data_IF_436703443091
#
_entry.id   IF_436703443091
#
_cell.length_a   1.000
_cell.length_b   1.000
_cell.length_c   1.000
_cell.angle_alpha   90.00
_cell.angle_beta   90.00
_cell.angle_gamma   90.00
#
_symmetry.space_group_name_H-M   'P 1'
#
loop_
_entity.id
_entity.type
_entity.pdbx_description
1 polymer ?
#
# COMPACT_ATOMS: atom_id res chain seq x y z
N UNK A 1 -23.25 -12.60 -8.67
CA UNK A 1 -21.98 -12.00 -8.91
C UNK A 1 -21.21 -11.49 -7.97
N UNK A 2 -19.78 -11.84 -7.28
CA UNK A 2 -19.33 -11.20 -6.19
C UNK A 2 -19.98 -10.11 -6.11
N UNK A 3 -20.23 -9.37 -4.78
CA UNK A 3 -20.58 -8.30 -3.88
C UNK A 3 -19.07 -7.15 -3.87
N UNK A 4 -18.88 -6.28 -4.66
CA UNK A 4 -17.82 -5.28 -4.80
C UNK A 4 -17.96 -4.24 -3.70
N UNK A 5 -17.62 -3.75 -3.17
CA UNK A 5 -16.71 -2.81 -2.60
C UNK A 5 -15.61 -2.08 -2.69
N UNK A 6 -15.71 -0.52 -3.39
CA UNK A 6 -14.64 0.97 -3.92
C UNK A 6 -14.13 0.37 -2.51
N UNK A 7 -12.92 1.08 -2.64
CA UNK A 7 -12.34 1.59 -1.03
C UNK A 7 -11.27 2.81 -1.88
N UNK A 8 -11.91 3.88 -1.82
CA UNK A 8 -10.93 4.87 -2.45
C UNK A 8 -10.08 5.41 -1.37
N UNK A 9 -8.70 6.01 -2.03
CA UNK A 9 -7.64 6.31 -0.97
C UNK A 9 -7.04 7.07 -1.61
N UNK A 10 -7.37 8.39 -1.83
CA UNK A 10 -6.45 9.31 -2.37
C UNK A 10 -5.33 10.05 -1.77
N UNK A 11 -4.30 8.88 -1.58
CA UNK A 11 -3.44 9.39 -0.67
C UNK A 11 -2.23 9.16 -1.74
N UNK A 12 -0.87 10.35 -1.21
CA UNK A 12 -0.14 10.34 -2.02
C UNK A 12 1.06 11.00 -1.64
N UNK A 13 1.26 10.43 -0.37
CA UNK A 13 2.36 10.70 0.89
C UNK A 13 3.65 10.00 0.74
N UNK A 14 3.36 8.54 -0.22
CA UNK A 14 4.37 7.96 -0.38
C UNK A 14 5.53 8.03 -1.85
N UNK A 15 4.52 8.51 -2.40
CA UNK A 15 4.94 9.05 -3.61
C UNK A 15 6.02 10.17 -3.88
N UNK A 16 6.85 10.22 -4.69
CA UNK A 16 7.93 11.22 -4.87
C UNK A 16 7.38 12.14 -5.84
N UNK A 17 6.28 12.48 -6.52
CA UNK A 17 6.00 13.51 -7.03
C UNK A 17 4.38 13.81 -6.47
N UNK A 18 3.36 14.85 -6.84
CA UNK A 18 2.42 15.09 -6.79
C UNK A 18 1.50 14.62 -7.73
N UNK A 19 0.15 15.06 -7.37
CA UNK A 19 -1.68 14.84 -8.10
C UNK A 19 -1.68 13.86 -7.69
N UNK A 20 -1.00 12.28 -7.52
CA UNK A 20 -1.70 11.03 -7.56
C UNK A 20 -2.88 10.66 -7.04
N UNK A 21 -3.16 11.52 -5.71
CA UNK A 21 -4.06 12.13 -5.21
C UNK A 21 -5.38 11.80 -5.94
N UNK A 22 -5.56 12.97 -7.06
CA UNK A 22 -6.34 13.14 -8.08
C UNK A 22 -6.40 11.90 -9.20
N UNK A 23 -5.84 10.80 -8.28
CA UNK A 23 -6.27 9.91 -10.07
C UNK A 23 -7.54 9.18 -9.55
N UNK A 24 -7.85 8.96 -9.04
CA UNK A 24 -9.72 8.30 -8.25
C UNK A 24 -10.94 9.36 -8.76
N UNK A 25 -10.15 10.83 -8.42
CA UNK A 25 -11.66 11.86 -9.14
C UNK A 25 -11.44 12.12 -10.42
N UNK A 26 -10.17 11.70 -11.33
CA UNK A 26 -10.09 11.53 -13.19
C UNK A 26 -10.50 10.28 -13.49
N UNK A 27 -10.16 9.15 -12.66
CA UNK A 27 -11.06 7.79 -13.04
C UNK A 27 -12.66 8.06 -13.29
N UNK A 28 -13.48 8.51 -12.42
CA UNK A 28 -14.58 8.85 -11.92
C UNK A 28 -15.06 10.03 -13.18
N UNK A 29 -14.37 10.90 -14.05
CA UNK A 29 -14.65 11.81 -14.68
C UNK A 29 -14.47 10.76 -16.00
N UNK A 30 -13.24 9.79 -16.29
CA UNK A 30 -13.33 9.13 -16.70
C UNK A 30 -14.67 7.89 -17.60
N UNK A 31 -14.89 7.45 -16.28
CA UNK A 31 -15.92 6.47 -15.78
C UNK A 31 -17.57 7.05 -16.76
N UNK A 32 -17.50 8.45 -16.70
CA UNK A 32 -18.66 9.28 -17.10
C UNK A 32 -18.68 9.55 -18.64
N UNK A 33 -17.36 10.15 -18.94
CA UNK A 33 -17.21 10.29 -20.24
C UNK A 33 -17.43 9.03 -21.44
N UNK A 34 -16.98 7.99 -20.26
CA UNK A 34 -16.96 6.96 -21.36
C UNK A 34 -18.61 5.66 -21.18
N UNK A 35 -19.51 6.72 -20.38
CA UNK A 35 -20.94 6.36 -20.04
C UNK A 35 -20.98 4.87 -19.30
N UNK A 36 -19.77 5.01 -18.59
CA UNK A 36 -20.13 3.84 -17.36
C UNK A 36 -20.48 3.95 -15.82
N UNK A 37 -21.79 3.09 -15.79
CA UNK A 37 -22.41 3.32 -14.32
C UNK A 37 -21.24 2.48 -12.72
N UNK A 38 -20.32 2.45 -13.52
CA UNK A 38 -19.33 1.26 -12.34
C UNK A 38 -19.27 1.67 -11.04
N UNK A 39 -19.09 3.32 -11.17
CA UNK A 39 -18.65 4.37 -9.52
C UNK A 39 -20.38 4.00 -8.71
N UNK A 40 -21.55 4.06 -9.31
CA UNK A 40 -22.89 4.28 -9.25
C UNK A 40 -23.52 2.94 -8.98
N UNK A 41 -22.74 2.08 -9.16
CA UNK A 41 -23.37 0.46 -9.48
C UNK A 41 -23.23 -0.16 -8.08
N UNK A 42 -21.41 -0.02 -7.54
CA UNK A 42 -21.02 -0.06 -6.23
C UNK A 42 -20.82 0.41 -5.10
N UNK A 43 -20.98 0.39 -4.29
CA UNK A 43 -20.59 1.20 -2.42
C UNK A 43 -19.60 1.44 -2.97
N UNK A 44 -18.99 2.64 -2.41
CA UNK A 44 -17.34 3.27 -2.13
C UNK A 44 -17.30 3.82 -0.73
N UNK A 45 -16.42 3.90 -0.22
CA UNK A 45 -15.88 4.15 0.96
C UNK A 45 -14.84 4.49 0.70
N UNK A 46 -14.43 5.77 1.43
CA UNK A 46 -13.53 6.98 0.60
C UNK A 46 -12.40 7.10 2.16
N UNK A 47 -11.41 6.94 2.26
CA UNK A 47 -10.42 6.94 3.52
C UNK A 47 -10.16 8.08 3.51
N UNK A 48 -9.47 8.22 4.61
CA UNK A 48 -9.25 9.61 5.19
C UNK A 48 -7.78 9.42 5.23
N UNK A 49 -7.18 10.75 4.40
CA UNK A 49 -6.02 10.73 3.86
C UNK A 49 -5.12 11.53 4.61
N UNK A 50 -3.23 11.15 4.77
CA UNK A 50 -3.08 12.18 5.98
C UNK A 50 -1.46 13.00 4.85
N UNK A 51 -2.18 13.68 3.70
CA UNK A 51 -2.17 14.30 2.90
C UNK A 51 -1.18 15.92 3.36
N UNK A 52 -1.98 16.20 4.66
CA UNK A 52 -1.37 17.11 4.97
C UNK A 52 0.13 17.25 5.41
N UNK A 53 0.61 16.11 5.50
CA UNK A 53 1.84 16.17 5.79
C UNK A 53 3.13 16.43 4.97
N UNK A 54 2.30 16.48 3.32
CA UNK A 54 3.26 16.71 2.40
C UNK A 54 4.09 17.69 2.57
N UNK A 55 3.63 19.18 3.54
CA UNK A 55 3.70 20.62 4.18
C UNK A 55 4.84 20.36 5.53
N UNK A 56 5.04 19.26 5.94
CA UNK A 56 5.80 19.45 6.73
C UNK A 56 7.21 18.94 6.06
N UNK A 57 8.30 18.82 7.11
CA UNK A 57 10.14 18.77 7.08
C UNK A 57 10.06 17.16 7.07
N UNK A 58 10.51 16.96 6.26
CA UNK A 58 10.69 15.14 6.26
C UNK A 58 11.96 14.74 7.32
N UNK A 59 11.24 13.75 8.22
CA UNK A 59 11.81 13.72 9.14
C UNK A 59 13.44 12.71 9.25
N UNK A 60 12.55 11.24 8.47
CA UNK A 60 13.45 10.24 7.96
C UNK A 60 13.84 10.40 6.14
N UNK A 61 14.72 10.40 5.68
CA UNK A 61 15.16 11.11 4.78
C UNK A 61 14.89 8.91 3.60
N UNK A 62 15.55 8.19 4.59
CA UNK A 62 14.93 6.71 3.99
C UNK A 62 13.67 6.37 4.57
N UNK A 63 13.10 6.46 5.09
CA UNK A 63 11.37 6.46 4.85
C UNK A 63 10.33 7.32 5.43
N UNK A 64 10.44 8.20 4.53
CA UNK A 64 9.86 9.50 3.94
C UNK A 64 8.12 9.48 4.50
N UNK A 65 7.69 10.40 5.52
CA UNK A 65 6.34 10.44 5.91
C UNK A 65 5.86 8.90 6.63
N UNK A 66 7.14 8.05 7.50
CA UNK A 66 6.63 6.80 7.83
C UNK A 66 5.35 6.95 8.44
N UNK A 67 5.49 7.58 9.46
CA UNK A 67 4.41 7.96 10.43
C UNK A 67 2.57 7.98 9.56
N UNK A 68 2.65 8.82 8.88
CA UNK A 68 2.13 9.30 7.72
C UNK A 68 1.20 7.82 7.37
N UNK A 69 2.28 7.01 6.79
CA UNK A 69 2.55 5.63 5.70
C UNK A 69 1.71 4.81 7.05
N UNK A 70 2.22 4.68 7.82
CA UNK A 70 1.71 3.46 9.24
C UNK A 70 0.37 3.89 9.33
N UNK A 71 -0.46 5.18 9.36
CA UNK A 71 -1.64 5.83 9.80
C UNK A 71 -2.70 5.73 8.79
N UNK A 72 -2.03 5.39 7.15
CA UNK A 72 -2.71 4.97 5.81
C UNK A 72 -2.89 3.52 5.92
N UNK A 73 -1.71 2.59 6.32
CA UNK A 73 -1.74 1.41 6.37
C UNK A 73 -2.98 0.79 7.15
N UNK A 74 -2.81 0.99 8.60
CA UNK A 74 -4.03 1.04 9.45
C UNK A 74 -5.30 1.35 9.02
N UNK A 75 -5.60 2.20 8.54
CA UNK A 75 -7.35 2.71 7.73
C UNK A 75 -7.26 1.58 7.14
N UNK A 76 -6.47 1.66 5.96
CA UNK A 76 -6.62 0.66 4.74
C UNK A 76 -7.08 -0.87 5.07
N UNK A 77 -6.16 -1.42 5.82
CA UNK A 77 -6.27 -2.60 6.28
C UNK A 77 -7.35 -3.16 6.47
N UNK A 78 -7.85 -1.94 7.56
CA UNK A 78 -9.52 -2.18 8.46
C UNK A 78 -10.63 -2.01 7.29
N UNK A 79 -10.32 -1.33 6.36
CA UNK A 79 -11.29 -0.91 5.18
C UNK A 79 -11.47 -2.25 4.95
N UNK A 80 -10.28 -3.00 4.06
CA UNK A 80 -10.43 -4.22 3.18
C UNK A 80 -10.89 -5.33 4.26
N UNK A 81 -10.35 -5.73 5.16
CA UNK A 81 -10.58 -6.82 6.62
C UNK A 81 -12.11 -6.70 6.58
N UNK A 82 -12.42 -5.04 6.86
CA UNK A 82 -14.43 -5.18 7.22
C UNK A 82 -14.87 -5.03 6.12
N UNK A 83 -14.61 -5.07 4.97
CA UNK A 83 -15.00 -5.17 3.70
C UNK A 83 -15.59 -6.34 3.43
N UNK A 84 -14.18 -7.78 3.51
CA UNK A 84 -14.08 -8.69 3.92
C UNK A 84 -14.77 -9.56 4.57
N UNK A 85 -14.79 -9.06 5.82
CA UNK A 85 -15.72 -9.94 6.60
C UNK A 85 -17.36 -9.57 6.24
N UNK A 86 -17.65 -8.55 5.82
CA UNK A 86 -19.00 -8.21 5.23
C UNK A 86 -19.57 -8.91 4.13
N UNK A 87 -18.60 -9.98 3.38
CA UNK A 87 -18.88 -10.77 2.32
C UNK A 87 -18.67 -9.90 0.91
N UNK A 88 -17.81 -8.60 0.76
CA UNK A 88 -17.41 -8.18 -0.38
C UNK A 88 -16.66 -8.45 -0.73
N UNK A 89 -16.05 -8.21 -2.28
CA UNK A 89 -14.84 -8.42 -2.83
C UNK A 89 -14.15 -6.67 -3.19
N UNK A 90 -13.37 -6.28 -2.43
CA UNK A 90 -12.46 -5.27 -2.24
C UNK A 90 -11.78 -5.22 -2.97
N UNK A 91 -12.59 -3.56 -3.85
CA UNK A 91 -11.70 -3.08 -5.15
C UNK A 91 -11.29 -1.76 -4.50
N UNK A 92 -9.64 -2.05 -4.17
CA UNK A 92 -8.74 -0.65 -4.02
C UNK A 92 -8.69 0.23 -4.74
N UNK A 93 -8.88 1.49 -5.06
CA UNK A 93 -8.64 2.32 -6.18
C UNK A 93 -7.16 3.61 -5.05
N UNK A 94 -6.06 3.87 -5.58
CA UNK A 94 -5.32 4.04 -4.63
C UNK A 94 -4.44 5.48 -5.70
N UNK A 95 -3.66 6.24 -4.91
CA UNK A 95 -3.43 7.52 -5.17
C UNK A 95 -1.70 7.27 -5.95
N UNK A 96 -1.53 6.78 -4.74
CA UNK A 96 0.45 5.82 -4.38
C UNK A 96 0.34 4.73 -4.14
N UNK A 97 1.38 3.79 -4.74
CA UNK A 97 1.19 2.26 -4.44
C UNK A 97 1.70 1.73 -3.26
N UNK A 98 2.53 2.78 -2.31
CA UNK A 98 2.44 2.67 -0.84
C UNK A 98 1.46 2.13 0.07
N UNK A 99 0.13 2.35 -0.47
CA UNK A 99 -1.15 1.66 0.68
C UNK A 99 -0.81 0.19 0.09
N UNK A 100 -0.91 -0.19 -0.74
CA UNK A 100 -0.94 -1.84 -1.38
C UNK A 100 0.01 -2.52 -0.58
N UNK A 101 0.80 -2.61 0.81
CA UNK A 101 0.64 -3.11 1.93
C UNK A 101 -0.32 -3.34 2.89
N UNK A 102 -1.10 -1.70 3.06
CA UNK A 102 -2.18 -1.78 3.99
C UNK A 102 -3.28 -2.87 2.74
N UNK A 103 -3.11 -2.68 1.89
CA UNK A 103 -4.30 -3.93 1.11
C UNK A 103 -4.17 -5.48 1.51
N UNK A 104 -2.43 -5.82 1.34
CA UNK A 104 -2.38 -6.66 1.43
C UNK A 104 -2.44 -7.44 3.11
N UNK A 105 -2.16 -6.73 4.12
CA UNK A 105 -2.67 -6.71 5.64
C UNK A 105 -3.72 -7.11 5.91
N UNK A 106 -4.63 -5.98 5.40
CA UNK A 106 -6.29 -6.55 5.39
C UNK A 106 -6.92 -7.49 4.79
N UNK A 107 -6.42 -8.01 3.44
CA UNK A 107 -6.60 -9.33 3.14
C UNK A 107 -6.40 -10.63 4.07
N UNK A 108 -5.25 -10.31 4.66
CA UNK A 108 -4.52 -11.24 5.24
C UNK A 108 -4.85 -11.33 6.73
N UNK A 109 -5.73 -9.95 7.19
CA UNK A 109 -6.47 -10.04 8.32
C UNK A 109 -7.82 -10.78 8.41
N UNK A 110 -8.36 -10.28 7.74
CA UNK A 110 -9.61 -11.28 7.11
C UNK A 110 -9.49 -12.53 7.16
N UNK A 111 -8.52 -13.23 7.08
CA UNK A 111 -8.48 -14.21 6.27
C UNK A 111 -6.96 -14.93 6.93
N UNK A 112 -6.73 -15.19 8.22
CA UNK A 112 -5.49 -15.23 9.02
C UNK A 112 -4.90 -16.82 8.33
N UNK A 113 -5.71 -17.81 8.66
CA UNK A 113 -5.07 -19.14 8.63
C UNK A 113 -5.19 -19.59 6.73
N UNK A 114 -5.27 -18.33 5.87
CA UNK A 114 -5.47 -18.48 4.64
C UNK A 114 -3.85 -18.79 3.95
N UNK A 115 -3.19 -19.29 3.12
CA UNK A 115 -2.41 -18.92 2.41
C UNK A 115 -2.74 -17.64 1.67
N UNK A 116 -1.85 -16.57 1.01
CA UNK A 116 -1.99 -15.32 0.49
C UNK A 116 -0.99 -15.28 -0.81
N UNK A 117 -1.42 -15.55 -2.53
CA UNK A 117 -0.79 -15.34 -3.37
C UNK A 117 -1.12 -14.27 -3.86
N UNK A 118 -0.08 -12.95 -4.41
CA UNK A 118 -0.30 -12.04 -5.10
C UNK A 118 0.78 -11.87 -6.53
N UNK A 119 -0.53 -11.71 -7.28
CA UNK A 119 -0.24 -10.74 -8.69
C UNK A 119 0.40 -9.76 -8.73
N UNK A 120 1.65 -9.29 -8.87
CA UNK A 120 1.94 -8.18 -8.80
C UNK A 120 2.08 -7.91 -10.30
N UNK A 121 1.49 -6.68 -10.47
CA UNK A 121 1.47 -6.37 -12.46
C UNK A 121 2.29 -5.13 -12.25
N UNK A 122 3.40 -4.80 -12.31
CA UNK A 122 4.07 -3.60 -12.30
C UNK A 122 5.65 -3.46 -13.14
N UNK A 123 6.21 -2.33 -13.24
CA UNK A 123 7.12 -2.02 -13.60
C UNK A 123 8.65 -2.36 -12.76
N UNK A 124 8.24 -2.06 -11.60
CA UNK A 124 9.10 -2.28 -10.44
C UNK A 124 8.53 -3.54 -9.64
N UNK A 125 9.39 -4.12 -8.85
CA UNK A 125 9.36 -4.99 -7.57
C UNK A 125 8.58 -4.48 -5.96
N UNK A 126 8.95 -3.27 -6.01
CA UNK A 126 8.59 -2.35 -4.70
C UNK A 126 8.97 -3.01 -3.75
N UNK A 127 10.25 -4.06 -3.68
CA UNK A 127 10.65 -4.67 -2.63
C UNK A 127 11.85 -4.17 -1.58
N UNK A 128 12.11 -2.57 -2.03
CA UNK A 128 13.02 -1.67 -1.40
C UNK A 128 12.76 -1.17 0.26
N UNK A 129 13.59 -1.32 0.53
CA UNK A 129 13.30 -1.31 2.27
C UNK A 129 13.82 0.04 2.89
N UNK A 130 13.77 0.34 4.25
CA UNK A 130 14.29 2.05 4.08
C UNK A 130 15.96 1.61 4.44
N UNK A 131 16.57 0.06 4.59
CA UNK A 131 18.45 0.05 4.31
C UNK A 131 18.32 0.54 3.31
N UNK A 132 17.98 -0.31 2.27
CA UNK A 132 18.49 0.01 0.45
C UNK A 132 17.96 1.25 -0.53
N UNK A 133 16.70 1.65 0.21
CA UNK A 133 16.28 2.49 -0.81
C UNK A 133 17.17 3.40 -1.50
N UNK A 134 16.87 4.19 -3.04
CA UNK A 134 17.81 5.15 -3.26
C UNK A 134 16.96 6.69 -3.09
N UNK A 135 15.48 6.70 -3.03
CA UNK A 135 15.26 7.89 -2.91
C UNK A 135 14.43 7.84 -1.34
N UNK A 136 14.22 7.08 -0.72
CA UNK A 136 13.20 6.98 0.40
C UNK A 136 11.57 7.01 0.47
N UNK A 137 11.38 7.08 -0.77
CA UNK A 137 9.71 7.19 -0.85
C UNK A 137 9.38 5.96 -0.74
N UNK A 138 8.23 5.93 0.07
CA UNK A 138 7.21 4.52 0.63
C UNK A 138 6.75 3.83 -0.46
N UNK A 139 5.99 4.49 -1.45
CA UNK A 139 5.99 3.81 -2.74
C UNK A 139 6.26 2.52 -3.28
N UNK A 140 7.93 2.63 -3.14
CA UNK A 140 8.74 0.76 -3.54
C UNK A 140 8.80 0.12 -2.61
N UNK A 141 8.12 -0.17 -1.21
CA UNK A 141 8.45 -0.57 -0.57
C UNK A 141 7.34 -1.53 0.06
N UNK A 142 6.24 -1.64 -0.68
CA UNK A 142 4.94 -2.19 0.25
C UNK A 142 5.09 -3.81 -0.03
N UNK A 143 5.84 -4.10 -0.78
CA UNK A 143 6.04 -5.74 -0.80
C UNK A 143 6.69 -6.24 -0.02
N UNK A 144 8.20 -5.67 0.25
CA UNK A 144 9.15 -5.71 1.20
C UNK A 144 8.42 -5.91 2.60
N UNK A 145 7.56 -5.18 2.80
CA UNK A 145 7.00 -5.11 4.18
C UNK A 145 5.94 -5.92 4.19
N UNK A 146 5.14 -6.48 3.56
CA UNK A 146 4.18 -8.11 3.12
C UNK A 146 5.26 -9.01 3.64
N UNK A 147 6.14 -9.12 2.68
CA UNK A 147 7.00 -10.29 2.76
C UNK A 147 7.86 -10.42 4.10
N UNK A 148 7.94 -9.42 4.68
CA UNK A 148 8.42 -9.17 6.02
C UNK A 148 10.31 -8.37 6.01
N UNK A 149 10.46 -8.23 4.66
CA UNK A 149 12.50 -8.39 4.02
C UNK A 149 12.59 -7.36 4.69
N UNK A 150 13.54 -7.13 4.89
CA UNK A 150 14.53 -6.36 5.65
C UNK A 150 15.75 -5.60 4.44
N UNK A 151 16.36 -6.69 3.61
CA UNK A 151 17.35 -7.20 2.74
C UNK A 151 18.45 -6.17 3.01
N UNK A 152 18.93 -6.42 4.41
CA UNK A 152 20.44 -6.09 5.24
C UNK A 152 21.38 -6.11 4.51
N UNK A 153 21.56 -7.50 4.19
CA UNK A 153 22.96 -8.31 3.00
C UNK A 153 23.20 -7.03 1.98
N UNK A 154 22.47 -6.05 1.50
CA UNK A 154 22.05 -5.00 0.56
C UNK A 154 22.05 -3.95 1.23
N UNK A 155 22.19 -3.47 2.69
CA UNK A 155 22.15 -2.45 2.87
C UNK A 155 23.32 -1.29 3.10
N UNK A 156 22.51 -0.28 2.43
CA UNK A 156 22.98 1.36 1.95
C UNK A 156 23.41 2.53 2.71
N UNK A 157 21.91 2.17 4.02
CA UNK A 157 21.67 3.20 5.03
C UNK A 157 21.80 2.95 6.67
N UNK A 158 22.05 3.32 7.44
CA UNK A 158 22.02 3.48 8.55
C UNK A 158 20.42 3.92 9.11
N UNK A 159 19.84 3.33 10.02
CA UNK A 159 18.38 3.69 10.29
C UNK A 159 18.60 4.27 11.55
N UNK A 160 18.06 5.54 12.44
CA UNK A 160 17.96 5.95 13.66
C UNK A 160 16.92 4.80 13.97
N UNK A 161 17.20 4.89 15.44
CA UNK A 161 16.11 3.82 16.27
C UNK A 161 14.60 3.98 16.13
N UNK A 162 14.08 4.98 16.07
CA UNK A 162 12.61 5.49 15.58
C UNK A 162 12.08 4.94 14.31
N UNK A 163 12.70 5.57 13.43
CA UNK A 163 12.45 4.83 11.91
C UNK A 163 12.58 2.84 11.92
N UNK A 164 13.67 2.47 12.02
CA UNK A 164 13.87 1.17 12.63
C UNK A 164 12.44 0.38 13.37
N UNK A 165 11.92 0.89 14.21
CA UNK A 165 10.89 0.81 15.08
C UNK A 165 9.46 1.10 13.96
N UNK A 166 9.04 1.68 13.18
CA UNK A 166 8.22 2.14 12.57
C UNK A 166 8.14 1.30 11.58
N UNK A 167 9.54 0.85 10.94
CA UNK A 167 8.83 -0.41 9.79
C UNK A 167 9.06 -1.72 10.62
N UNK A 168 9.55 -1.80 11.50
CA UNK A 168 8.74 -2.92 12.51
C UNK A 168 7.18 -3.24 12.28
N UNK A 169 6.71 -2.42 13.09
CA UNK A 169 5.55 -1.65 12.91
C UNK A 169 4.59 -2.14 12.01
N UNK A 170 5.43 -1.61 10.63
CA UNK A 170 4.51 -1.39 9.13
C UNK A 170 4.21 -2.92 8.64
N UNK A 171 5.75 -3.92 8.80
CA UNK A 171 5.54 -5.20 8.70
C UNK A 171 4.90 -5.69 9.69
N UNK A 172 5.02 -5.73 10.98
CA UNK A 172 3.93 -6.24 12.12
C UNK A 172 2.62 -5.90 11.82
N UNK A 173 1.65 -4.73 10.82
CA UNK A 173 0.63 -4.84 11.24
C UNK A 173 -0.27 -5.71 10.96
N UNK A 174 -1.67 -5.24 12.02
CA UNK A 174 -2.08 -6.59 12.00
C UNK A 174 -1.74 -7.76 12.73
N UNK A 175 -1.09 -7.37 13.81
CA UNK A 175 -0.20 -8.72 14.47
C UNK A 175 0.19 -9.91 13.47
N UNK A 176 0.12 -9.82 12.41
CA UNK A 176 0.53 -10.53 11.33
C UNK A 176 1.89 -9.73 10.92
N UNK A 177 3.31 -10.85 11.41
CA UNK A 177 4.61 -10.41 10.40
C UNK A 177 4.84 -10.09 9.59
N UNK A 178 4.89 -11.70 8.64
CA UNK A 178 4.95 -12.19 7.09
C UNK A 178 3.51 -12.03 6.45
N UNK A 179 2.93 -11.09 5.89
CA UNK A 179 1.57 -11.87 5.34
C UNK A 179 1.39 -13.14 4.01
N UNK A 180 2.80 -12.70 3.65
CA UNK A 180 2.91 -13.34 2.31
C UNK A 180 3.74 -13.98 2.10
N UNK A 181 4.15 -15.06 1.57
CA UNK A 181 5.40 -15.95 1.60
C UNK A 181 5.96 -15.32 0.30
N UNK A 182 7.71 -15.70 -0.22
CA UNK A 182 8.12 -15.10 -0.95
C UNK A 182 7.97 -15.87 -2.64
N UNK A 183 7.68 -17.29 -1.98
CA UNK A 183 7.56 -18.16 -3.31
C UNK A 183 6.07 -18.02 -3.85
N UNK A 184 4.80 -17.16 -2.79
CA UNK A 184 4.00 -17.32 -3.59
C UNK A 184 3.44 -15.48 -4.40
N UNK A 185 4.51 -14.94 -4.85
CA UNK A 185 4.75 -14.08 -5.37
C UNK A 185 4.64 -14.11 -6.93
N UNK A 186 4.19 -13.99 -8.13
CA UNK A 186 4.09 -13.49 -8.98
C UNK A 186 4.30 -12.50 -9.60
N UNK A 187 5.63 -11.95 -10.56
CA UNK A 187 5.65 -10.50 -11.02
C UNK A 187 5.19 -10.91 -12.54
N UNK A 188 4.49 -9.70 -12.71
CA UNK A 188 4.21 -9.34 -14.34
C UNK A 188 5.42 -8.22 -14.42
N UNK A 189 5.49 -7.92 -16.48
CA UNK A 189 6.11 -6.63 -16.25
C UNK A 189 7.01 -6.21 -15.69
N UNK A 190 8.02 -6.73 -14.85
CA UNK A 190 8.99 -6.33 -14.05
C UNK A 190 10.32 -5.86 -15.09
N UNK A 191 10.42 -4.68 -15.36
CA UNK A 191 11.58 -3.93 -16.07
C UNK A 191 12.92 -3.53 -15.05
N UNK A 192 12.64 -3.97 -13.78
CA UNK A 192 13.65 -3.23 -12.98
C UNK A 192 13.68 -4.12 -11.72
N UNK A 193 14.68 -4.38 -11.66
CA UNK A 193 15.30 -5.70 -10.20
C UNK A 193 15.94 -4.46 -8.91
N UNK A 194 15.48 -4.30 -8.04
CA UNK A 194 15.82 -3.92 -6.69
C UNK A 194 16.78 -4.97 -5.81
#
# INVERSE_FOLDING_TARGET
MKNIKLIEVPSEIGAGTRGASLGVEAIKIAALDFMSNFFVHFPSEKIEVENKILFEPIQSPYAKRMQGVLTMYDRVSKAVCDSMKSHFFPVVISGDHSTAGGTIAGIKMAKPKSKLGVIWIDAHADLHTPYTTPSGNMHGMPLAASIAEDNKESKVHELDEKTAKQWDQLKSLGKIHQKVLPEDVVFISLRDFE
#
